data_IF_634029915251
#
_entry.id   IF_634029915251
#
_cell.length_a   1.000
_cell.length_b   1.000
_cell.length_c   1.000
_cell.angle_alpha   90.00
_cell.angle_beta   90.00
_cell.angle_gamma   90.00
#
_symmetry.space_group_name_H-M   'P 1'
#
loop_
_entity.id
_entity.type
_entity.pdbx_description
1 polymer ?
#
# COMPACT_ATOMS: atom_id res chain seq x y z
N UNK A 1 11.71 5.86 -2.18
CA UNK A 1 12.54 6.90 -3.14
C UNK A 1 12.35 8.40 -3.04
N UNK A 2 13.34 9.02 -3.25
CA UNK A 2 12.99 10.60 -3.03
C UNK A 2 12.68 10.93 -4.32
N UNK A 3 12.31 12.33 -4.94
CA UNK A 3 12.27 12.63 -6.36
C UNK A 3 13.77 12.78 -6.87
N UNK A 4 14.87 12.88 -6.10
CA UNK A 4 16.06 13.25 -6.63
C UNK A 4 16.93 12.03 -6.38
N UNK A 5 16.67 10.90 -6.07
CA UNK A 5 16.93 9.83 -5.92
C UNK A 5 16.30 9.39 -7.40
N UNK A 6 15.12 9.00 -7.35
CA UNK A 6 14.56 8.76 -8.95
C UNK A 6 15.69 9.30 -10.29
N UNK A 7 15.76 10.87 -10.13
CA UNK A 7 16.04 11.55 -10.72
C UNK A 7 17.78 11.17 -10.96
N UNK A 8 18.02 10.47 -10.28
CA UNK A 8 19.84 10.17 -10.59
C UNK A 8 20.04 8.85 -10.89
N UNK A 9 18.88 7.87 -10.74
CA UNK A 9 18.63 6.68 -11.20
C UNK A 9 18.44 7.23 -12.40
N UNK A 10 17.34 7.79 -13.21
CA UNK A 10 17.66 8.01 -14.29
C UNK A 10 18.73 8.36 -15.09
N UNK A 11 19.88 8.74 -14.51
CA UNK A 11 20.87 9.56 -15.24
C UNK A 11 21.85 8.50 -16.01
N UNK A 12 21.89 7.75 -17.31
CA UNK A 12 22.42 6.66 -17.65
C UNK A 12 24.17 6.99 -17.71
N UNK A 13 24.49 7.92 -17.03
CA UNK A 13 25.75 8.01 -16.66
C UNK A 13 26.32 7.47 -15.75
N UNK A 14 25.53 7.48 -14.67
CA UNK A 14 25.84 6.96 -13.57
C UNK A 14 24.81 6.11 -12.99
N UNK A 15 24.74 4.72 -13.54
CA UNK A 15 23.66 3.67 -12.68
C UNK A 15 23.57 3.77 -11.26
N UNK A 16 22.52 4.88 -10.67
CA UNK A 16 22.47 4.81 -9.44
C UNK A 16 20.91 3.84 -8.82
N UNK A 17 21.16 3.19 -7.90
CA UNK A 17 19.92 2.75 -6.35
C UNK A 17 19.19 3.72 -6.65
N UNK A 18 17.70 4.08 -7.01
CA UNK A 18 16.99 4.76 -6.05
C UNK A 18 16.39 4.13 -5.30
N UNK A 19 16.81 3.54 -4.61
CA UNK A 19 16.48 3.40 -3.01
C UNK A 19 17.27 3.76 -2.10
N UNK A 20 16.21 4.28 -0.99
CA UNK A 20 16.93 5.00 0.20
C UNK A 20 17.54 4.18 1.00
N UNK A 21 18.98 4.01 0.97
CA UNK A 21 19.36 2.88 1.83
C UNK A 21 20.88 3.78 2.15
N UNK A 22 21.13 3.07 3.95
CA UNK A 22 22.02 3.73 4.58
C UNK A 22 23.47 3.71 3.65
N UNK A 23 24.07 2.67 2.84
CA UNK A 23 24.83 2.58 2.13
C UNK A 23 25.00 3.37 0.85
N UNK A 24 24.12 3.64 0.29
CA UNK A 24 23.71 4.17 -1.24
C UNK A 24 24.95 4.86 -1.62
N UNK A 25 25.44 4.14 -2.65
CA UNK A 25 26.73 5.08 -2.99
C UNK A 25 26.41 6.53 -3.56
N UNK A 26 25.09 6.72 -3.89
CA UNK A 26 24.69 8.01 -4.21
C UNK A 26 24.50 9.20 -2.78
N UNK A 27 24.91 10.04 -2.50
CA UNK A 27 24.86 10.96 -1.35
C UNK A 27 23.43 11.32 -1.07
N UNK A 28 22.48 11.54 -2.13
CA UNK A 28 21.40 12.29 -2.15
C UNK A 28 20.28 11.17 -2.01
N UNK A 29 20.83 9.42 -1.70
CA UNK A 29 19.90 8.70 -1.52
C UNK A 29 20.64 7.99 -0.07
N UNK A 30 21.54 8.55 0.48
CA UNK A 30 21.77 8.38 1.65
C UNK A 30 20.60 8.45 3.13
N UNK A 31 20.24 7.63 3.53
CA UNK A 31 19.15 7.91 4.40
C UNK A 31 18.20 6.49 5.21
N UNK A 32 17.78 6.39 5.88
CA UNK A 32 16.45 5.75 6.31
C UNK A 32 15.32 5.56 5.92
N UNK A 33 15.27 4.28 5.34
CA UNK A 33 13.46 3.99 4.82
C UNK A 33 13.20 2.37 5.22
N UNK A 34 12.32 2.35 5.24
CA UNK A 34 11.67 0.43 5.87
C UNK A 34 12.41 -0.17 4.95
N UNK A 35 12.19 0.05 3.70
CA UNK A 35 12.85 -0.96 2.88
C UNK A 35 14.59 -1.14 3.04
N UNK A 36 15.39 0.02 3.12
CA UNK A 36 16.49 0.09 3.08
C UNK A 36 16.72 -0.56 4.48
N UNK A 37 16.52 -0.30 5.92
CA UNK A 37 16.83 -1.24 6.76
C UNK A 37 16.86 -2.87 6.98
N UNK A 38 15.12 -2.98 6.17
CA UNK A 38 14.88 -4.71 6.00
C UNK A 38 15.95 -5.39 5.00
N UNK A 39 16.32 -4.51 3.97
CA UNK A 39 17.50 -4.99 2.78
C UNK A 39 18.57 -5.23 3.77
N UNK A 40 18.95 -4.28 4.49
CA UNK A 40 20.28 -4.69 5.34
C UNK A 40 20.54 -6.00 6.44
N UNK A 41 19.72 -5.86 6.63
CA UNK A 41 19.18 -6.96 7.30
C UNK A 41 18.97 -8.60 6.90
N UNK A 42 18.23 -8.07 6.03
CA UNK A 42 18.38 -9.57 4.84
C UNK A 42 19.56 -9.73 4.31
N UNK A 43 19.78 -8.89 3.92
CA UNK A 43 21.69 -8.99 3.56
C UNK A 43 22.68 -9.94 4.63
N UNK A 44 22.48 -9.54 5.51
CA UNK A 44 22.81 -10.06 6.93
C UNK A 44 22.44 -11.92 6.28
N UNK A 45 21.24 -12.31 6.99
CA UNK A 45 20.82 -13.58 6.88
C UNK A 45 20.96 -14.49 5.44
N UNK A 46 21.28 -14.00 4.28
CA UNK A 46 21.87 -14.28 3.08
C UNK A 46 23.23 -14.63 3.13
N UNK A 47 24.23 -13.81 4.16
CA UNK A 47 25.74 -13.92 4.06
C UNK A 47 25.73 -15.29 4.75
N UNK A 48 25.12 -14.49 5.84
CA UNK A 48 24.91 -16.12 6.87
C UNK A 48 24.60 -17.67 6.44
N UNK A 49 23.56 -17.38 5.34
CA UNK A 49 22.73 -18.73 4.61
C UNK A 49 23.86 -19.50 3.94
N UNK A 50 24.29 -18.77 3.38
CA UNK A 50 25.62 -18.77 1.87
C UNK A 50 26.85 -19.37 2.68
N UNK A 51 27.31 -18.86 3.77
CA UNK A 51 28.36 -19.57 4.58
C UNK A 51 27.87 -20.50 5.40
N UNK A 52 27.19 -21.13 4.73
CA UNK A 52 26.64 -22.23 5.72
C UNK A 52 26.22 -22.43 7.31
N UNK A 53 26.25 -21.33 7.82
CA UNK A 53 26.36 -20.62 9.10
C UNK A 53 24.84 -20.97 9.93
N UNK A 54 23.79 -21.71 9.49
CA UNK A 54 22.44 -22.19 9.76
C UNK A 54 21.70 -21.16 8.98
N UNK A 55 20.69 -21.04 9.01
CA UNK A 55 19.38 -19.86 8.63
C UNK A 55 19.20 -18.99 9.81
N UNK A 56 19.32 -17.88 9.87
CA UNK A 56 18.97 -16.82 11.05
C UNK A 56 17.80 -16.35 10.31
N UNK A 57 17.10 -16.44 9.42
CA UNK A 57 15.75 -15.94 8.59
C UNK A 57 14.72 -16.09 9.55
N UNK A 58 13.87 -14.87 9.98
CA UNK A 58 12.83 -15.53 10.52
C UNK A 58 11.33 -15.74 9.93
N UNK A 59 10.86 -17.10 10.39
CA UNK A 59 9.95 -17.91 9.66
C UNK A 59 8.57 -16.49 9.40
N UNK A 60 8.43 -15.88 9.64
CA UNK A 60 7.17 -14.16 9.15
C UNK A 60 8.38 -12.94 9.48
N UNK A 61 8.11 -12.44 8.56
CA UNK A 61 8.57 -11.23 8.76
C UNK A 61 7.61 -10.10 7.98
N UNK A 62 7.23 -9.01 8.81
CA UNK A 62 5.70 -8.10 8.64
C UNK A 62 6.80 -6.92 9.08
N UNK A 63 6.41 -6.40 7.43
CA UNK A 63 6.44 -4.83 6.92
C UNK A 63 5.64 -4.17 6.55
N UNK A 64 5.70 -3.04 6.94
CA UNK A 64 4.95 -1.61 6.22
C UNK A 64 5.34 -0.61 5.55
N UNK A 65 5.13 -0.87 4.11
CA UNK A 65 5.18 0.36 3.44
C UNK A 65 4.50 1.47 3.39
N UNK A 66 5.07 3.08 3.63
CA UNK A 66 4.16 4.16 3.76
C UNK A 66 3.70 4.64 2.02
N UNK A 67 3.51 5.85 2.53
CA UNK A 67 3.26 6.91 0.77
C UNK A 67 1.98 6.08 0.32
N UNK A 68 1.46 5.50 0.39
CA UNK A 68 0.14 4.89 -0.48
C UNK A 68 -1.11 5.78 -0.09
N UNK A 69 -1.17 6.14 1.06
CA UNK A 69 -2.08 7.38 1.82
C UNK A 69 -2.09 8.81 0.82
N UNK A 70 -1.20 8.95 0.25
CA UNK A 70 -0.76 10.05 -0.55
C UNK A 70 -0.85 11.27 0.50
N UNK A 71 -0.63 12.66 -0.10
CA UNK A 71 -0.96 14.28 0.30
C UNK A 71 -1.86 14.63 -0.33
N UNK A 72 -2.47 14.50 -1.23
CA UNK A 72 -3.33 14.96 -2.37
C UNK A 72 -2.72 15.80 -3.38
N UNK A 73 -2.91 17.20 -3.10
CA UNK A 73 -2.13 18.25 -3.67
C UNK A 73 -1.47 18.80 -3.42
N UNK A 74 -0.95 18.88 -2.26
CA UNK A 74 -0.03 19.90 -0.87
C UNK A 74 0.99 20.39 -1.78
N UNK A 75 1.23 21.66 -1.66
CA UNK A 75 2.28 22.51 -2.27
C UNK A 75 3.51 22.12 -1.61
N UNK A 76 4.33 21.54 -2.45
CA UNK A 76 6.02 21.23 -2.53
C UNK A 76 5.94 19.63 -2.05
N UNK A 77 5.32 19.00 -1.72
CA UNK A 77 4.73 17.68 -1.56
C UNK A 77 4.79 16.59 -2.90
N UNK A 78 5.78 15.28 -2.94
CA UNK A 78 5.46 14.48 -3.91
C UNK A 78 3.74 14.25 -4.42
N UNK A 79 3.76 14.43 -5.97
CA UNK A 79 2.29 13.80 -6.17
C UNK A 79 1.71 12.62 -5.73
N UNK A 80 0.74 12.35 -5.60
CA UNK A 80 -0.18 10.74 -5.48
C UNK A 80 0.22 10.18 -6.39
N UNK A 81 0.57 10.16 -7.56
CA UNK A 81 0.78 9.06 -8.74
C UNK A 81 2.82 8.98 -8.24
N UNK A 82 3.24 10.17 -7.92
CA UNK A 82 5.02 9.17 -7.56
C UNK A 82 4.95 8.56 -5.97
N UNK A 83 4.22 9.32 -5.15
CA UNK A 83 4.09 8.21 -3.87
C UNK A 83 3.53 7.00 -4.17
N UNK A 84 2.68 6.88 -4.86
CA UNK A 84 2.26 5.35 -5.30
C UNK A 84 3.32 4.57 -6.10
N UNK A 85 3.71 5.11 -7.04
CA UNK A 85 5.15 4.65 -7.57
C UNK A 85 6.37 4.54 -6.80
N UNK A 86 6.64 5.31 -6.37
CA UNK A 86 7.34 4.87 -4.73
C UNK A 86 7.18 3.49 -4.08
N UNK A 87 5.61 3.55 -3.62
CA UNK A 87 5.73 2.15 -2.97
C UNK A 87 5.90 1.00 -3.63
N UNK A 88 5.39 1.28 -5.09
CA UNK A 88 5.74 0.43 -6.10
C UNK A 88 6.52 -0.04 -6.40
N UNK A 89 7.86 0.07 -6.49
CA UNK A 89 9.39 0.29 -6.22
C UNK A 89 9.64 -0.62 -5.32
N UNK A 90 9.23 -0.02 -3.77
CA UNK A 90 9.96 -0.53 -2.90
C UNK A 90 9.54 -1.80 -2.96
N UNK A 91 8.05 -2.41 -2.94
CA UNK A 91 7.97 -3.79 -3.26
C UNK A 91 8.28 -4.43 -4.69
N UNK A 92 8.93 -3.96 -5.64
CA UNK A 92 9.59 -4.81 -6.42
C UNK A 92 10.96 -4.88 -6.32
N UNK A 93 11.78 -4.18 -5.27
CA UNK A 93 12.72 -4.25 -4.81
C UNK A 93 12.74 -5.42 -3.58
N UNK A 94 11.87 -5.27 -3.00
CA UNK A 94 11.89 -6.47 -1.87
C UNK A 94 12.15 -7.58 -2.81
N UNK A 95 11.05 -7.86 -3.79
CA UNK A 95 11.02 -9.15 -4.49
C UNK A 95 11.97 -9.28 -5.17
N UNK A 96 12.83 -8.27 -5.70
CA UNK A 96 14.09 -8.46 -6.32
C UNK A 96 15.44 -8.94 -5.25
N UNK A 97 15.59 -8.44 -4.31
CA UNK A 97 16.71 -8.90 -3.57
C UNK A 97 16.27 -10.35 -2.76
N UNK A 98 14.33 -10.77 -2.79
CA UNK A 98 14.54 -12.07 -1.90
C UNK A 98 14.80 -13.42 -3.34
N UNK A 99 13.82 -12.71 -4.46
CA UNK A 99 13.73 -14.01 -5.82
C UNK A 99 15.32 -13.74 -6.07
N UNK A 100 15.98 -13.08 -5.82
CA UNK A 100 17.93 -13.41 -6.12
C UNK A 100 18.74 -13.87 -5.16
N UNK A 101 18.06 -14.23 -4.33
CA UNK A 101 18.87 -14.60 -3.14
C UNK A 101 18.35 -16.37 -2.84
N UNK A 102 19.57 -17.52 -1.97
CA UNK A 102 18.57 -18.63 -1.14
C UNK A 102 17.31 -19.05 -1.06
N UNK A 103 16.75 -18.33 -0.38
CA UNK A 103 15.58 -17.79 0.26
C UNK A 103 14.39 -18.08 -0.61
N UNK A 104 14.36 -18.08 -2.34
CA UNK A 104 13.70 -17.81 -3.09
C UNK A 104 12.66 -19.03 -3.31
N UNK A 105 13.10 -20.29 -3.16
CA UNK A 105 12.32 -21.39 -3.34
C UNK A 105 11.22 -21.29 -1.79
N UNK A 106 11.86 -20.86 -0.83
CA UNK A 106 11.13 -21.26 0.34
C UNK A 106 10.29 -19.91 1.07
N UNK A 107 10.43 -19.07 0.32
CA UNK A 107 10.00 -17.79 0.86
C UNK A 107 8.36 -17.73 -0.12
N UNK A 108 7.18 -16.60 0.77
CA UNK A 108 5.75 -16.52 0.00
C UNK A 108 5.85 -15.11 0.60
N UNK A 109 6.04 -13.92 -0.38
CA UNK A 109 5.42 -12.76 0.09
C UNK A 109 3.95 -12.34 0.26
N UNK A 110 3.16 -11.88 0.75
CA UNK A 110 1.91 -11.66 0.56
C UNK A 110 1.62 -9.77 0.97
N UNK A 111 0.76 -9.00 0.19
CA UNK A 111 0.85 -8.02 0.16
C UNK A 111 -0.71 -7.53 0.45
N UNK A 112 -1.10 -6.48 1.23
CA UNK A 112 -2.57 -6.21 1.32
C UNK A 112 -2.40 -4.74 1.81
N UNK A 113 -2.92 -3.63 1.33
CA UNK A 113 -3.26 -2.45 2.23
C UNK A 113 -4.37 -2.37 3.35
N UNK A 114 -3.68 -1.59 4.33
CA UNK A 114 -4.84 -1.49 5.78
C UNK A 114 -6.29 -1.35 5.40
N UNK A 115 -6.40 -0.45 4.41
CA UNK A 115 -7.84 -0.32 3.80
C UNK A 115 -7.98 0.23 2.39
N UNK A 116 -9.31 0.32 1.71
CA UNK A 116 -9.38 1.25 0.75
C UNK A 116 -9.64 2.58 0.48
N UNK A 117 -9.06 2.87 1.67
CA UNK A 117 -9.26 4.60 1.86
C UNK A 117 -10.87 5.51 1.89
N UNK A 118 -11.67 4.25 2.00
CA UNK A 118 -13.17 4.81 1.31
C UNK A 118 -13.10 4.59 -0.22
N UNK A 119 -12.63 4.47 -1.14
CA UNK A 119 -11.99 4.53 -2.33
C UNK A 119 -13.16 4.49 -3.03
N UNK A 120 -13.74 4.76 -4.24
CA UNK A 120 -14.46 4.67 -5.38
C UNK A 120 -14.28 2.73 -5.91
N UNK A 121 -14.99 2.05 -5.67
CA UNK A 121 -15.19 0.58 -6.24
C UNK A 121 -16.30 0.30 -6.81
N UNK A 122 -16.77 -0.20 -8.04
CA UNK A 122 -18.02 -0.57 -8.40
C UNK A 122 -18.68 -2.00 -7.90
N UNK A 123 -17.87 -2.26 -7.18
CA UNK A 123 -18.37 -3.96 -6.28
C UNK A 123 -18.53 -3.47 -5.33
N UNK A 124 -17.39 -3.27 -4.27
CA UNK A 124 -17.72 -2.70 -3.19
C UNK A 124 -16.48 -2.10 -2.55
N UNK A 125 -16.98 -0.89 -1.60
CA UNK A 125 -15.72 0.15 -1.14
C UNK A 125 -14.53 -1.02 -0.20
N UNK A 126 -14.79 -1.95 0.31
CA UNK A 126 -14.14 -2.36 1.13
C UNK A 126 -12.99 -3.46 0.52
N UNK A 127 -13.19 -3.57 -1.19
CA UNK A 127 -12.32 -4.53 -1.84
C UNK A 127 -11.04 -3.55 -2.07
N UNK A 128 -9.96 -4.00 -1.53
CA UNK A 128 -8.27 -3.45 -1.76
C UNK A 128 -7.11 -4.28 -2.83
N UNK A 129 -6.66 -4.08 -3.00
CA UNK A 129 -5.26 -4.55 -3.71
C UNK A 129 -4.59 -5.82 -3.10
N UNK A 130 -4.98 -6.81 -3.47
CA UNK A 130 -4.02 -8.15 -2.61
C UNK A 130 -3.34 -9.18 -3.75
N UNK A 131 -1.91 -9.05 -2.96
CA UNK A 131 -1.07 -9.38 -4.05
C UNK A 131 -0.20 -11.19 -2.74
N UNK A 132 0.06 -11.79 -3.53
CA UNK A 132 0.78 -12.99 -3.03
C UNK A 132 1.89 -13.58 -3.87
N UNK A 133 3.26 -13.44 -3.80
CA UNK A 133 4.28 -13.67 -4.37
C UNK A 133 4.82 -15.07 -3.65
N UNK A 134 5.97 -15.80 -4.72
CA UNK A 134 6.84 -16.60 -4.56
C UNK A 134 7.20 -17.44 -5.77
N UNK A 135 8.07 -18.14 -6.06
CA UNK A 135 8.73 -19.15 -6.66
C UNK A 135 7.57 -20.41 -7.28
N UNK A 136 6.19 -20.50 -6.23
CA UNK A 136 5.35 -21.25 -7.03
C UNK A 136 3.73 -20.35 -7.05
N UNK A 137 4.02 -19.38 -7.62
CA UNK A 137 2.53 -18.74 -8.17
C UNK A 137 2.20 -19.48 -9.28
N UNK A 138 0.87 -19.30 -9.78
CA UNK A 138 0.68 -19.88 -11.12
C UNK A 138 0.64 -18.70 -11.53
N UNK A 139 1.24 -18.78 -13.38
CA UNK A 139 1.92 -17.62 -14.31
C UNK A 139 0.61 -16.91 -14.48
N UNK A 140 0.42 -15.71 -15.15
CA UNK A 140 -0.66 -15.13 -15.34
C UNK A 140 -1.77 -15.53 -14.74
N UNK A 141 -2.21 -15.94 -13.35
CA UNK A 141 -3.18 -16.10 -12.79
C UNK A 141 -4.01 -15.15 -12.05
N UNK A 142 -5.24 -14.37 -12.61
CA UNK A 142 -5.99 -13.85 -12.08
C UNK A 142 -7.01 -14.52 -11.29
N UNK A 143 -7.39 -14.25 -9.88
CA UNK A 143 -7.96 -15.24 -8.77
C UNK A 143 -9.30 -14.42 -8.65
N UNK A 144 -10.17 -14.71 -9.52
CA UNK A 144 -11.59 -14.10 -9.02
C UNK A 144 -12.23 -14.84 -8.21
N UNK A 145 -11.66 -15.37 -7.33
CA UNK A 145 -12.32 -16.36 -6.02
C UNK A 145 -12.26 -14.87 -5.18
N UNK A 146 -13.36 -15.19 -4.20
CA UNK A 146 -13.59 -14.20 -3.02
C UNK A 146 -12.60 -14.57 -1.70
N UNK A 147 -11.50 -13.37 -1.67
CA UNK A 147 -10.25 -13.53 -0.46
C UNK A 147 -10.41 -12.46 0.29
N UNK A 148 -10.78 -12.68 1.81
CA UNK A 148 -10.56 -11.36 2.38
C UNK A 148 -8.73 -12.06 3.35
N UNK A 149 -8.44 -10.16 4.29
CA UNK A 149 -7.36 -10.64 4.84
C UNK A 149 -7.58 -12.02 5.92
N UNK A 150 -8.72 -12.78 6.29
CA UNK A 150 -8.73 -13.92 7.27
C UNK A 150 -8.17 -14.63 5.88
N UNK A 151 -8.57 -14.69 4.81
CA UNK A 151 -7.96 -16.09 4.30
C UNK A 151 -6.30 -16.16 3.64
N UNK A 152 -6.06 -14.63 4.15
CA UNK A 152 -4.81 -14.29 3.17
C UNK A 152 -3.64 -15.43 4.76
N UNK A 153 -3.97 -14.68 6.24
CA UNK A 153 -3.89 -14.90 7.49
C UNK A 153 -3.73 -16.68 7.62
N UNK A 154 -5.13 -17.43 7.31
CA UNK A 154 -5.15 -18.54 6.94
C UNK A 154 -4.32 -19.05 5.95
N UNK A 155 -3.56 -18.84 4.76
CA UNK A 155 -2.74 -19.21 4.31
C UNK A 155 -1.32 -19.31 4.91
N UNK A 156 -0.97 -18.17 5.65
CA UNK A 156 0.24 -17.65 6.12
C UNK A 156 0.42 -18.93 7.05
N UNK A 157 -0.54 -19.45 8.19
CA UNK A 157 -0.66 -20.43 9.23
C UNK A 157 0.39 -21.63 8.80
N UNK A 158 -0.95 -21.98 7.04
CA UNK A 158 -0.94 -23.30 6.64
C UNK A 158 0.60 -23.86 6.29
N UNK A 159 1.39 -22.16 5.52
CA UNK A 159 2.70 -22.07 5.39
C UNK A 159 3.67 -22.33 6.07
N UNK A 160 3.38 -21.62 7.03
CA UNK A 160 4.41 -21.67 8.84
C UNK A 160 4.10 -22.77 9.53
N UNK A 161 3.27 -24.08 9.51
CA UNK A 161 2.67 -25.11 9.86
C UNK A 161 2.42 -24.59 11.40
N UNK A 162 1.72 -23.44 11.58
CA UNK A 162 1.14 -23.03 12.52
C UNK A 162 -0.89 -23.51 12.98
N UNK A 163 -0.98 -23.71 14.04
CA UNK A 163 -2.47 -23.67 14.55
C UNK A 163 -3.47 -22.97 13.69
N UNK A 164 -4.38 -22.54 13.53
CA UNK A 164 -5.07 -21.13 13.52
C UNK A 164 -5.93 -20.67 15.06
N UNK A 165 -5.88 -18.97 15.34
CA UNK A 165 -5.90 -18.47 16.47
C UNK A 165 -7.06 -18.60 16.35
N UNK A 166 -8.56 -18.53 16.27
CA UNK A 166 -9.69 -18.90 16.45
C UNK A 166 -10.36 -19.60 15.35
N UNK A 167 -12.06 -19.37 15.29
CA UNK A 167 -12.87 -19.69 14.28
C UNK A 167 -13.01 -19.23 12.64
N UNK A 168 -12.58 -17.94 13.06
CA UNK A 168 -12.46 -17.21 11.59
C UNK A 168 -11.89 -17.75 10.76
N UNK A 169 -10.43 -17.71 11.32
CA UNK A 169 -9.45 -18.52 10.62
C UNK A 169 -9.02 -19.68 10.40
N UNK A 170 -9.58 -20.23 11.26
CA UNK A 170 -10.02 -22.10 10.81
C UNK A 170 -10.65 -22.41 10.06
N UNK A 171 -12.02 -21.41 9.96
CA UNK A 171 -13.08 -22.07 8.58
C UNK A 171 -12.79 -21.41 7.55
N UNK A 172 -11.71 -20.36 7.35
CA UNK A 172 -11.35 -19.95 5.91
C UNK A 172 -10.77 -20.58 4.71
N UNK A 173 -11.06 -20.26 4.04
CA UNK A 173 -10.67 -20.87 2.68
C UNK A 173 -9.46 -20.50 2.47
N UNK A 174 -8.13 -21.21 2.14
CA UNK A 174 -6.93 -20.52 2.19
C UNK A 174 -6.88 -20.07 0.61
N UNK A 175 -5.61 -19.62 0.28
CA UNK A 175 -5.48 -18.76 -1.04
C UNK A 175 -5.07 -19.77 -2.27
N UNK A 176 -6.18 -20.21 -3.43
CA UNK A 176 -5.57 -21.85 -4.30
C UNK A 176 -4.23 -20.73 -5.12
N UNK A 177 -3.16 -20.09 -5.03
CA UNK A 177 -2.44 -19.57 -6.13
C UNK A 177 -1.10 -20.37 -6.15
N UNK A 178 -0.84 -21.28 -5.85
CA UNK A 178 0.53 -22.01 -5.85
C UNK A 178 0.38 -23.26 -7.03
N UNK A 179 1.47 -23.45 -7.47
CA UNK A 179 1.64 -24.90 -8.50
C UNK A 179 2.78 -25.34 -7.42
N UNK A 180 2.79 -26.81 -8.27
CA UNK A 180 3.61 -27.56 -7.83
C UNK A 180 4.88 -27.49 -8.14
N UNK A 181 5.24 -27.04 -9.43
CA UNK A 181 6.68 -26.79 -9.77
C UNK A 181 7.20 -25.25 -9.46
N UNK A 182 8.45 -24.90 -8.83
CA UNK A 182 8.81 -23.60 -8.84
C UNK A 182 9.46 -23.36 -10.19
N UNK A 183 9.33 -21.82 -10.14
CA UNK A 183 10.01 -20.92 -11.09
C UNK A 183 10.71 -20.32 -10.04
N UNK A 184 11.92 -20.64 -10.45
CA UNK A 184 13.20 -19.79 -9.15
C UNK A 184 13.68 -19.07 -11.06
N UNK A 185 12.84 -18.32 -11.70
CA UNK A 185 13.74 -17.09 -12.39
C UNK A 185 13.92 -15.58 -11.27
N UNK A 186 14.48 -15.32 -11.03
CA UNK A 186 14.89 -14.29 -10.61
C UNK A 186 14.11 -12.52 -11.05
N UNK A 187 12.85 -12.37 -10.47
CA UNK A 187 12.69 -11.16 -10.21
C UNK A 187 13.80 -9.45 -10.38
N UNK A 188 13.38 -8.92 -11.55
CA UNK A 188 14.44 -7.79 -12.01
C UNK A 188 13.59 -6.46 -11.61
N UNK A 189 13.07 -5.60 -10.61
CA UNK A 189 12.94 -4.09 -10.40
C UNK A 189 12.75 -3.56 -11.43
N UNK A 190 11.89 -2.89 -11.86
CA UNK A 190 11.74 -1.86 -12.80
C UNK A 190 11.17 -0.63 -12.46
N UNK A 191 12.48 0.41 -11.98
CA UNK A 191 12.01 1.65 -11.83
C UNK A 191 10.61 2.51 -12.59
N UNK A 192 9.83 2.67 -12.15
CA UNK A 192 8.74 3.17 -12.88
C UNK A 192 8.98 4.53 -13.55
N UNK A 193 8.04 4.67 -14.84
CA UNK A 193 8.12 5.86 -15.57
C UNK A 193 7.21 6.88 -15.38
N UNK A 194 7.42 7.81 -14.81
CA UNK A 194 6.81 8.82 -14.22
C UNK A 194 7.34 10.21 -14.88
N UNK A 195 6.21 11.06 -15.13
CA UNK A 195 6.53 12.39 -16.02
C UNK A 195 7.59 13.43 -15.43
N UNK A 196 8.56 14.36 -15.61
CA UNK A 196 9.57 14.70 -14.78
C UNK A 196 8.44 15.97 -14.21
N UNK A 197 7.75 16.21 -14.54
CA UNK A 197 6.79 17.63 -13.96
C UNK A 197 5.76 16.95 -13.02
N UNK A 198 5.71 15.48 -13.11
CA UNK A 198 4.86 15.08 -12.24
C UNK A 198 5.30 14.10 -11.01
N UNK A 199 6.36 14.77 -10.64
CA UNK A 199 7.27 14.43 -9.08
C UNK A 199 6.72 15.34 -7.92
N UNK A 200 6.93 16.12 -8.15
CA UNK A 200 6.78 17.25 -6.87
C UNK A 200 5.51 17.96 -7.12
N UNK A 201 4.35 18.03 -6.65
CA UNK A 201 3.27 19.27 -6.44
C UNK A 201 3.88 20.75 -6.51
N UNK A 202 3.78 21.28 -7.80
CA UNK A 202 4.28 22.56 -7.71
C UNK A 202 2.72 23.71 -7.32
N UNK A 203 3.24 24.96 -7.96
CA UNK A 203 2.48 26.11 -8.13
C UNK A 203 1.47 25.89 -8.86
N UNK A 204 -0.33 26.05 -8.59
CA UNK A 204 -1.44 25.66 -9.06
C UNK A 204 -1.06 26.66 -11.18
N UNK A 205 -1.39 26.05 -11.89
CA UNK A 205 -1.15 26.22 -13.23
C UNK A 205 -2.92 26.92 -13.75
N UNK A 206 -3.72 26.67 -12.95
CA UNK A 206 -4.86 27.60 -13.50
C UNK A 206 -5.90 27.37 -12.15
N UNK A 207 -6.71 28.22 -12.27
CA UNK A 207 -7.48 28.75 -11.03
C UNK A 207 -8.44 27.64 -10.02
N UNK A 208 -9.16 26.14 -11.17
CA UNK A 208 -9.50 25.12 -10.40
C UNK A 208 -8.49 24.33 -9.61
N UNK A 209 -7.21 23.94 -10.40
CA UNK A 209 -5.96 23.37 -9.37
C UNK A 209 -5.59 24.12 -8.00
N UNK A 210 -6.09 25.53 -8.85
CA UNK A 210 -5.70 26.51 -6.88
C UNK A 210 -6.51 25.83 -5.85
N UNK A 211 -8.05 25.88 -6.47
CA UNK A 211 -9.06 25.63 -5.41
C UNK A 211 -9.09 24.03 -4.89
N UNK A 212 -8.26 23.21 -5.99
CA UNK A 212 -8.17 21.82 -5.06
C UNK A 212 -6.81 22.13 -4.16
N UNK A 213 -5.57 22.48 -4.55
CA UNK A 213 -4.53 22.73 -3.39
C UNK A 213 -5.08 23.46 -2.00
N UNK A 214 -5.75 24.40 -1.98
CA UNK A 214 -6.39 25.22 -1.05
C UNK A 214 -7.15 23.87 0.00
N UNK A 215 -8.15 23.07 -0.61
CA UNK A 215 -8.67 21.81 -0.46
C UNK A 215 -7.62 19.95 0.29
N UNK A 216 -6.26 20.62 -0.50
CA UNK A 216 -5.66 19.56 0.42
C UNK A 216 -4.86 20.48 1.33
N UNK A 217 -4.62 21.39 1.27
CA UNK A 217 -3.99 22.05 2.54
C UNK A 217 -4.63 22.41 3.85
N UNK A 218 -6.18 22.30 3.96
CA UNK A 218 -6.94 22.08 5.03
C UNK A 218 -7.08 20.47 5.58
N UNK A 219 -6.56 19.41 4.90
CA UNK A 219 -6.52 18.09 5.11
C UNK A 219 -5.78 18.20 6.50
N UNK A 220 -6.22 17.48 7.10
CA UNK A 220 -4.71 17.04 8.62
C UNK A 220 -4.05 15.90 8.00
N UNK A 221 -2.76 15.43 7.67
CA UNK A 221 -2.18 14.86 7.25
C UNK A 221 -0.70 14.56 8.15
N UNK A 222 -1.21 14.57 9.99
CA UNK A 222 -0.48 14.17 10.28
C UNK A 222 -0.17 13.16 10.93
N UNK A 223 -1.35 12.43 10.92
CA UNK A 223 -1.23 11.02 11.30
C UNK A 223 -2.25 10.27 10.32
N UNK A 224 -2.08 8.97 10.13
CA UNK A 224 -3.25 8.13 9.22
C UNK A 224 -4.46 8.24 10.00
N UNK A 225 -5.76 8.28 8.78
CA UNK A 225 -6.81 8.38 8.73
C UNK A 225 -7.36 9.78 9.49
N UNK A 226 -6.90 10.86 9.74
CA UNK A 226 -7.12 11.94 10.12
C UNK A 226 -7.33 13.11 8.77
N UNK A 227 -7.34 12.75 7.49
CA UNK A 227 -7.94 13.68 6.24
C UNK A 227 -9.27 12.97 6.28
N UNK A 228 -10.29 14.00 5.87
CA UNK A 228 -11.79 13.82 5.19
C UNK A 228 -11.37 12.75 4.07
N UNK A 229 -11.86 11.62 4.26
CA UNK A 229 -11.48 10.57 2.70
C UNK A 229 -12.40 10.93 1.32
N UNK A 230 -13.43 11.49 1.73
CA UNK A 230 -14.45 11.56 0.60
C UNK A 230 -13.72 13.23 -0.05
N UNK A 231 -13.47 14.05 0.76
CA UNK A 231 -12.66 15.41 -0.21
C UNK A 231 -11.05 14.67 -0.33
N UNK A 232 -10.08 13.72 0.42
CA UNK A 232 -9.13 13.88 -0.16
C UNK A 232 -9.25 12.62 -1.29
N UNK A 233 -10.27 11.67 -1.34
CA UNK A 233 -10.44 10.93 -2.57
C UNK A 233 -10.93 12.21 -4.29
N UNK A 234 -11.48 13.20 -3.79
CA UNK A 234 -12.16 13.82 -5.13
C UNK A 234 -10.34 14.87 -5.16
N UNK A 235 -9.68 15.08 -4.40
CA UNK A 235 -8.53 15.63 -5.03
C UNK A 235 -7.83 14.61 -5.80
N UNK A 236 -7.57 13.64 -5.24
CA UNK A 236 -6.71 12.70 -5.69
C UNK A 236 -7.03 12.34 -7.49
N UNK A 237 -8.64 12.19 -7.35
CA UNK A 237 -8.79 11.94 -8.58
C UNK A 237 -9.16 13.46 -9.36
N UNK A 238 -8.88 14.63 -8.98
CA UNK A 238 -9.06 15.50 -9.89
C UNK A 238 -7.24 15.50 -10.21
N UNK A 239 -6.47 15.26 -9.46
CA UNK A 239 -4.74 15.11 -9.40
C UNK A 239 -4.19 14.45 -10.63
N UNK A 240 -4.99 13.02 -10.56
CA UNK A 240 -5.34 11.79 -11.64
C UNK A 240 -5.96 12.16 -12.78
N UNK A 241 -7.18 13.00 -13.23
CA UNK A 241 -7.87 12.80 -13.67
C UNK A 241 -7.97 14.57 -14.81
N UNK A 242 -7.89 15.47 -13.91
CA UNK A 242 -7.86 16.86 -14.55
C UNK A 242 -9.62 16.90 -13.89
N UNK A 243 -10.08 16.07 -13.52
CA UNK A 243 -11.77 16.46 -13.49
C UNK A 243 -12.29 15.77 -11.75
N UNK A 244 -12.38 16.74 -10.69
CA UNK A 244 -12.66 16.58 -9.68
C UNK A 244 -13.97 16.64 -9.17
N UNK A 245 -14.73 16.82 -9.86
CA UNK A 245 -16.41 17.13 -9.76
C UNK A 245 -17.31 15.92 -10.02
N UNK A 246 -16.36 14.51 -10.58
CA UNK A 246 -17.23 13.28 -10.67
C UNK A 246 -16.14 11.84 -10.28
N UNK A 247 -15.99 12.20 -9.30
CA UNK A 247 -15.90 11.05 -8.66
C UNK A 247 -16.53 9.80 -8.93
N UNK A 248 -16.20 8.90 -9.51
CA UNK A 248 -17.18 7.96 -9.60
C UNK A 248 -17.61 7.10 -8.17
N UNK A 249 -18.82 6.61 -8.40
CA UNK A 249 -19.90 5.94 -7.39
C UNK A 249 -19.34 4.51 -6.73
N UNK A 250 -19.47 4.72 -5.46
CA UNK A 250 -19.02 3.18 -5.04
C UNK A 250 -20.53 2.65 -4.44
N UNK A 251 -19.90 1.39 -5.49
CA UNK A 251 -21.35 0.27 -4.83
C UNK A 251 -20.98 -0.08 -3.53
N UNK A 252 -22.13 -0.52 -2.43
CA UNK A 252 -22.58 -0.55 -1.10
C UNK A 252 -23.52 -2.08 -1.79
N UNK A 253 -22.84 -3.08 -0.82
CA UNK A 253 -23.61 -4.63 -0.92
C UNK A 253 -24.90 -3.90 0.13
N UNK A 254 -26.22 -4.08 -0.41
CA UNK A 254 -27.29 -4.16 0.24
C UNK A 254 -27.18 -4.85 1.83
N UNK A 255 -26.44 -5.58 1.67
CA UNK A 255 -26.17 -6.49 3.21
C UNK A 255 -25.83 -5.59 4.42
N UNK A 256 -24.61 -4.69 3.75
CA UNK A 256 -24.24 -3.38 4.63
C UNK A 256 -25.17 -1.90 4.58
N UNK A 257 -25.69 -2.05 3.93
CA UNK A 257 -26.77 -0.88 3.86
C UNK A 257 -28.02 -1.32 5.39
N UNK A 258 -28.11 -2.65 4.94
CA UNK A 258 -29.37 -3.51 6.12
C UNK A 258 -28.38 -3.65 7.56
N UNK A 259 -27.71 -3.91 8.06
CA UNK A 259 -27.06 -3.76 9.20
C UNK A 259 -26.69 -2.16 9.89
N UNK A 260 -26.68 -1.51 8.67
CA UNK A 260 -26.38 -0.04 9.14
C UNK A 260 -28.01 0.90 9.83
N UNK A 261 -28.86 0.30 8.80
CA UNK A 261 -30.35 0.56 9.24
C UNK A 261 -30.80 0.38 10.80
N UNK A 262 -29.72 -0.57 11.14
CA UNK A 262 -30.40 -1.51 12.95
C UNK A 262 -29.47 -0.67 13.62
N UNK A 263 -28.44 0.30 13.59
CA UNK A 263 -27.50 1.27 14.19
C UNK A 263 -27.54 2.82 14.15
N UNK A 264 -28.89 3.14 12.67
CA UNK A 264 -29.00 4.51 12.38
C UNK A 264 -30.79 4.77 13.89
N UNK A 265 -30.61 3.97 14.24
CA UNK A 265 -32.15 4.33 15.28
C UNK A 265 -31.91 4.86 16.27
N UNK A 266 -30.56 4.66 16.65
CA UNK A 266 -30.02 5.15 18.35
C UNK A 266 -29.76 6.87 18.63
N UNK A 267 -28.92 7.24 17.46
CA UNK A 267 -28.33 8.65 16.91
C UNK A 267 -29.38 9.77 16.93
N UNK A 268 -30.53 9.52 16.33
CA UNK A 268 -31.65 10.13 16.23
C UNK A 268 -32.28 10.60 17.41
N UNK A 269 -32.65 10.10 18.40
CA UNK A 269 -33.71 10.43 19.16
C UNK A 269 -32.56 11.04 20.58
N UNK A 270 -31.39 11.86 20.55
CA UNK A 270 -30.52 12.50 21.67
C UNK A 270 -31.27 14.36 21.32
N UNK A 271 -31.81 14.70 19.90
CA UNK A 271 -31.88 15.86 19.63
C UNK A 271 -33.73 16.31 19.78
N UNK A 272 -33.91 15.95 21.00
CA UNK A 272 -35.48 16.06 21.32
C UNK A 272 -35.78 16.09 22.84
N UNK A 273 -34.83 16.82 24.08
CA UNK A 273 -35.39 17.74 25.31
C UNK A 273 -35.45 19.16 25.15
N UNK A 274 -36.56 19.45 25.09
CA UNK A 274 -36.36 21.32 25.01
C UNK A 274 -36.30 21.62 26.65
N UNK A 275 -34.98 22.62 26.20
CA UNK A 275 -35.21 23.63 27.52
C UNK A 275 -36.46 24.39 28.03
N UNK A 276 -36.88 23.87 28.90
CA UNK A 276 -38.38 24.58 29.96
C UNK A 276 -37.59 25.79 30.56
N UNK A 277 -37.49 27.20 30.32
CA UNK A 277 -37.18 28.31 30.80
C UNK A 277 -37.70 28.22 32.03
N UNK A 278 -37.43 28.13 33.51
CA UNK A 278 -37.55 28.44 34.50
C UNK A 278 -37.74 30.13 34.98
N UNK A 279 -38.60 30.77 34.73
CA UNK A 279 -38.77 32.21 35.43
C UNK A 279 -39.37 32.04 36.63
N UNK A 280 -38.74 32.58 37.38
CA UNK A 280 -39.17 32.44 38.99
C UNK A 280 -39.03 31.76 40.28
#
# INVERSE_FOLDING_TARGET
MTSDCYKAALDPSAASDAAVTQDNANLNCRGNSRFGEWLSEFRGFVTEREAGRGDPMPALTVMRFPNDHTTGMKNDFPTPQFMVADNDYAVGRLVEAVSSSPYWKDTAIFIIEDDAQAGPDHVDSHRSVGLAISAYNRPGALIHKFHSTVTMIRTIELLLGIAPMNQLDASAIPMDIFQETPDLTPYKAMLPTIAADNLITHKPTNKAAAEWMKKSDRQNFAHADMADPKVLNAIIWFACTGNGTNVPQTAQLPAYQAMRLGIASLDDDEKGATKKDDDD
#
